data_IF_912879242857
#
_entry.id   IF_912879242857
#
_cell.length_a   1.000
_cell.length_b   1.000
_cell.length_c   1.000
_cell.angle_alpha   90.00
_cell.angle_beta   90.00
_cell.angle_gamma   90.00
#
_symmetry.space_group_name_H-M   'P 1'
#
loop_
_entity.id
_entity.type
_entity.pdbx_description
1 polymer ?
#
# COMPACT_ATOMS: atom_id res chain seq x y z
N UNK A 1 11.93 -41.64 44.26
CA UNK A 1 13.37 -42.63 44.41
C UNK A 1 13.78 -41.66 43.23
N UNK A 2 15.20 -41.48 42.91
CA UNK A 2 15.59 -40.69 41.66
C UNK A 2 15.48 -41.38 40.86
N UNK A 3 15.16 -42.22 40.72
CA UNK A 3 14.92 -42.87 39.07
C UNK A 3 13.82 -42.74 38.74
N UNK A 4 12.11 -42.09 39.20
CA UNK A 4 11.07 -41.90 38.81
C UNK A 4 11.51 -40.16 38.40
N UNK A 5 12.22 -39.62 38.69
CA UNK A 5 12.26 -38.32 38.30
C UNK A 5 13.19 -38.44 36.94
N UNK A 6 14.02 -39.21 36.64
CA UNK A 6 15.01 -39.49 35.62
C UNK A 6 13.63 -39.69 34.14
N UNK A 7 12.62 -39.94 34.63
CA UNK A 7 11.53 -40.97 33.43
C UNK A 7 10.78 -39.83 33.13
N UNK A 8 10.62 -38.76 33.44
CA UNK A 8 9.56 -37.85 33.62
C UNK A 8 10.44 -37.23 32.07
N UNK A 9 9.40 -37.31 31.05
CA UNK A 9 9.66 -36.88 29.83
C UNK A 9 9.31 -35.05 29.93
N UNK A 10 10.01 -34.50 29.49
CA UNK A 10 9.45 -32.93 30.03
C UNK A 10 8.34 -32.48 28.92
N UNK A 11 7.18 -32.41 29.68
CA UNK A 11 6.37 -32.18 29.14
C UNK A 11 6.18 -30.31 28.63
N UNK A 12 5.97 -29.98 27.20
CA UNK A 12 5.89 -28.74 26.85
C UNK A 12 4.72 -28.25 27.27
N UNK A 13 4.27 -27.80 28.40
CA UNK A 13 3.09 -27.30 28.70
C UNK A 13 2.82 -25.49 28.01
N UNK A 14 1.96 -25.18 27.08
CA UNK A 14 1.25 -23.51 26.66
C UNK A 14 0.41 -23.38 27.23
N UNK A 15 0.78 -21.99 27.97
CA UNK A 15 -0.39 -21.35 28.35
C UNK A 15 -0.32 -19.78 29.07
N UNK A 16 -0.85 -19.32 29.19
CA UNK A 16 -0.93 -17.66 29.77
C UNK A 16 -0.51 -17.87 31.49
N UNK A 17 0.61 -16.86 31.87
CA UNK A 17 0.96 -16.33 33.09
C UNK A 17 0.41 -15.90 33.80
N UNK A 18 -0.16 -16.19 34.70
CA UNK A 18 -1.20 -15.44 35.41
C UNK A 18 -0.63 -15.26 37.23
N UNK A 19 -0.71 -14.33 37.77
CA UNK A 19 -0.46 -14.19 39.35
C UNK A 19 -1.80 -14.81 39.91
N UNK A 20 -0.83 -15.75 40.95
CA UNK A 20 -1.45 -16.83 41.52
C UNK A 20 -2.85 -15.48 42.93
N UNK A 21 -4.32 -15.53 42.83
CA UNK A 21 -5.19 -14.96 43.63
C UNK A 21 -4.71 -15.21 44.69
N UNK A 22 -4.40 -14.24 45.92
CA UNK A 22 -4.00 -14.45 47.17
C UNK A 22 -4.92 -15.70 47.98
N UNK A 23 -6.30 -15.67 47.55
CA UNK A 23 -6.94 -16.51 47.87
C UNK A 23 -6.53 -17.71 47.57
N UNK A 24 -6.19 -18.37 46.39
CA UNK A 24 -5.65 -19.95 45.91
C UNK A 24 -4.48 -20.09 46.68
N UNK A 25 -3.72 -18.82 46.84
CA UNK A 25 -2.01 -19.19 47.38
C UNK A 25 -2.21 -19.56 48.67
N UNK A 26 -3.37 -18.85 49.73
CA UNK A 26 -3.69 -19.75 50.81
C UNK A 26 -4.11 -20.73 51.01
N UNK A 27 -4.52 -21.17 50.32
CA UNK A 27 -5.30 -22.54 49.85
C UNK A 27 -4.04 -23.30 49.69
N UNK A 28 -3.29 -23.10 49.01
CA UNK A 28 -2.35 -23.93 48.72
C UNK A 28 -1.43 -24.01 49.62
N UNK A 29 -0.84 -22.86 50.82
CA UNK A 29 0.10 -23.08 51.89
C UNK A 29 -0.78 -24.10 52.67
N UNK A 30 -2.12 -23.82 52.78
CA UNK A 30 -2.76 -24.35 54.18
C UNK A 30 -2.54 -26.33 53.59
N UNK A 31 -2.76 -26.05 52.00
CA UNK A 31 -2.62 -27.24 51.85
C UNK A 31 -1.46 -28.43 52.35
N UNK A 32 -0.20 -27.64 51.95
CA UNK A 32 1.25 -27.74 52.48
C UNK A 32 1.46 -27.58 53.72
N UNK A 33 0.69 -27.24 54.47
CA UNK A 33 0.68 -27.34 56.28
C UNK A 33 0.16 -28.68 56.45
N UNK A 34 -1.10 -28.92 56.07
CA UNK A 34 -1.71 -30.15 56.14
C UNK A 34 -1.00 -31.41 55.89
N UNK A 35 -0.25 -31.41 55.00
CA UNK A 35 0.62 -32.56 54.23
C UNK A 35 2.29 -32.15 55.44
N UNK A 36 2.31 -31.52 56.57
CA UNK A 36 3.76 -31.30 57.17
C UNK A 36 5.03 -30.92 56.89
N UNK A 37 4.31 -29.97 55.92
CA UNK A 37 5.01 -28.61 55.62
C UNK A 37 5.14 -27.23 56.28
N UNK A 38 6.37 -26.32 56.94
CA UNK A 38 5.82 -25.47 57.74
C UNK A 38 6.05 -24.09 56.82
N UNK A 39 4.78 -23.40 55.85
CA UNK A 39 5.70 -22.95 54.85
C UNK A 39 4.31 -21.44 55.42
N UNK A 40 5.17 -20.33 55.43
CA UNK A 40 4.28 -18.89 54.99
C UNK A 40 3.74 -18.82 53.73
N UNK A 41 2.55 -17.60 53.85
CA UNK A 41 2.57 -17.00 52.50
C UNK A 41 4.03 -16.63 51.77
N UNK A 42 4.60 -15.99 52.33
CA UNK A 42 6.37 -15.04 52.18
C UNK A 42 6.52 -16.52 51.54
N UNK A 43 6.69 -17.78 52.01
CA UNK A 43 7.74 -18.73 51.64
C UNK A 43 7.15 -19.44 50.63
N UNK A 44 5.87 -19.59 50.15
CA UNK A 44 5.47 -20.13 49.12
C UNK A 44 5.54 -19.12 47.86
N UNK A 45 5.52 -17.46 48.28
CA UNK A 45 5.76 -16.89 47.06
C UNK A 45 7.38 -16.92 46.92
N UNK A 46 7.97 -16.58 47.37
CA UNK A 46 9.87 -16.67 47.11
C UNK A 46 10.25 -18.15 46.66
N UNK A 47 9.74 -19.43 47.07
CA UNK A 47 10.26 -20.59 46.64
C UNK A 47 9.46 -21.20 45.35
N UNK A 48 7.42 -20.65 45.11
CA UNK A 48 7.51 -21.26 43.93
C UNK A 48 6.70 -20.58 43.14
N UNK A 49 7.12 -18.97 43.59
CA UNK A 49 7.19 -18.06 43.00
C UNK A 49 5.62 -17.35 42.89
N UNK A 50 4.69 -16.35 41.73
CA UNK A 50 3.57 -15.89 42.40
C UNK A 50 2.80 -15.63 41.34
N UNK A 51 3.36 -17.01 40.10
CA UNK A 51 2.83 -17.02 39.22
C UNK A 51 2.45 -18.57 38.82
N UNK A 52 1.03 -18.59 37.75
CA UNK A 52 0.79 -19.81 37.32
C UNK A 52 0.61 -19.69 35.77
N UNK A 53 0.71 -21.24 35.53
CA UNK A 53 0.63 -21.06 33.67
C UNK A 53 -0.93 -21.75 33.58
N UNK A 54 -1.63 -20.73 33.03
CA UNK A 54 -3.26 -21.66 33.20
C UNK A 54 -2.97 -21.47 31.21
N UNK A 55 -3.19 -23.26 31.45
CA UNK A 55 -3.37 -24.04 30.02
C UNK A 55 -4.73 -23.79 29.73
N UNK A 56 -5.42 -23.54 30.17
CA UNK A 56 -6.72 -23.44 30.03
C UNK A 56 -7.88 -21.68 29.19
N UNK A 57 -6.84 -20.91 29.70
CA UNK A 57 -6.78 -19.47 29.07
C UNK A 57 -6.82 -19.88 27.66
N UNK A 58 -7.90 -19.37 26.59
CA UNK A 58 -7.98 -19.00 25.60
C UNK A 58 -6.77 -18.58 24.88
N UNK A 59 -5.71 -18.59 24.23
CA UNK A 59 -5.38 -17.98 23.67
C UNK A 59 -5.50 -16.58 22.24
N UNK A 60 -7.03 -16.16 23.06
CA UNK A 60 -7.37 -15.44 21.94
C UNK A 60 -7.13 -14.14 21.80
N UNK A 61 -5.91 -13.39 22.98
CA UNK A 61 -5.58 -12.34 22.81
C UNK A 61 -5.06 -12.05 21.39
N UNK A 62 -4.05 -12.81 21.01
CA UNK A 62 -3.08 -12.94 19.83
C UNK A 62 -3.66 -12.76 18.77
N UNK A 63 -5.13 -14.25 18.74
CA UNK A 63 -6.22 -14.82 17.28
C UNK A 63 -6.64 -13.72 17.28
N UNK A 64 -7.57 -12.39 18.19
CA UNK A 64 -8.46 -11.67 17.99
C UNK A 64 -7.87 -10.76 17.57
N UNK A 65 -6.15 -10.08 17.91
CA UNK A 65 -5.29 -8.96 16.95
C UNK A 65 -5.50 -9.56 15.80
N UNK A 66 -5.12 -10.59 15.22
CA UNK A 66 -4.52 -11.37 13.82
C UNK A 66 -6.07 -11.55 13.28
N UNK A 67 -7.21 -11.90 13.64
CA UNK A 67 -8.31 -11.50 13.08
C UNK A 67 -8.48 -9.77 12.34
N UNK A 68 -8.54 -9.65 13.15
CA UNK A 68 -8.67 -7.86 12.67
C UNK A 68 -8.06 -7.78 12.58
N UNK A 69 -6.47 -7.84 11.71
CA UNK A 69 -5.22 -7.27 11.34
C UNK A 69 -5.55 -7.64 9.44
N UNK A 70 -6.27 -9.33 9.03
CA UNK A 70 -6.63 -9.95 8.89
C UNK A 70 -7.33 -9.32 7.93
N UNK A 71 -9.10 -9.15 8.56
CA UNK A 71 -9.99 -8.09 7.84
C UNK A 71 -9.44 -7.15 7.41
N UNK A 72 -8.85 -6.24 8.02
CA UNK A 72 -8.58 -5.32 7.41
C UNK A 72 -7.77 -5.03 6.29
N UNK A 73 -6.84 -5.96 6.19
CA UNK A 73 -5.68 -6.28 5.15
C UNK A 73 -6.64 -6.98 3.56
N UNK A 74 -7.77 -7.56 3.99
CA UNK A 74 -8.80 -7.94 3.26
C UNK A 74 -9.74 -6.62 2.35
N UNK A 75 -10.18 -5.91 3.54
CA UNK A 75 -10.66 -4.77 3.04
C UNK A 75 -9.71 -4.16 1.64
N UNK A 76 -8.64 -3.75 2.19
CA UNK A 76 -7.49 -3.11 1.67
C UNK A 76 -7.54 -3.66 0.28
N UNK A 77 -7.42 -4.89 0.04
CA UNK A 77 -7.31 -5.85 -1.19
C UNK A 77 -8.48 -5.64 -2.01
N UNK A 78 -9.63 -5.75 -1.26
CA UNK A 78 -10.63 -5.63 -2.38
C UNK A 78 -10.89 -4.10 -2.52
N UNK A 79 -10.34 -2.73 -2.02
CA UNK A 79 -10.77 -1.84 -2.40
C UNK A 79 -9.17 -1.31 -3.14
N UNK A 80 -8.19 -2.18 -3.70
CA UNK A 80 -6.88 -2.47 -4.60
C UNK A 80 -7.72 -2.92 -5.64
N UNK A 81 -8.48 -3.79 -5.79
CA UNK A 81 -8.95 -4.40 -6.79
C UNK A 81 -10.21 -3.43 -7.50
N UNK A 82 -10.71 -3.14 -6.91
CA UNK A 82 -12.27 -2.22 -7.29
C UNK A 82 -11.12 -0.97 -8.07
N UNK A 83 -9.82 -0.44 -7.58
CA UNK A 83 -10.04 0.90 -8.27
C UNK A 83 -9.36 0.04 -9.39
N UNK A 84 -8.26 -0.82 -9.41
CA UNK A 84 -7.47 -1.73 -10.56
C UNK A 84 -8.69 -2.23 -11.58
N UNK A 85 -9.58 -2.73 -11.39
CA UNK A 85 -10.87 -2.54 -12.56
C UNK A 85 -11.21 -1.99 -13.24
N UNK A 86 -11.42 0.02 -12.08
CA UNK A 86 -12.18 0.75 -12.57
C UNK A 86 -11.10 1.37 -13.57
N UNK A 87 -9.55 1.43 -13.61
CA UNK A 87 -8.70 1.90 -13.90
C UNK A 87 -8.71 1.57 -15.55
N UNK A 88 -8.14 -0.15 -15.29
CA UNK A 88 -8.30 -1.23 -16.69
C UNK A 88 -9.55 -0.43 -17.75
N UNK A 89 -11.35 -0.49 -16.90
CA UNK A 89 -11.93 0.04 -17.67
C UNK A 89 -12.11 1.40 -18.53
N UNK A 90 -11.58 2.34 -17.81
CA UNK A 90 -11.08 3.89 -18.17
C UNK A 90 -10.05 3.79 -19.68
N UNK A 91 -8.61 3.15 -19.49
CA UNK A 91 -8.27 2.59 -20.52
C UNK A 91 -8.85 1.76 -21.75
N UNK A 92 -9.65 0.58 -21.64
CA UNK A 92 -10.41 -0.05 -22.62
C UNK A 92 -11.40 0.90 -23.14
N UNK A 93 -11.86 1.68 -22.62
CA UNK A 93 -13.22 2.61 -23.05
C UNK A 93 -12.54 3.32 -23.64
N UNK A 94 -11.16 4.30 -23.61
CA UNK A 94 -10.50 4.92 -24.51
C UNK A 94 -9.90 4.35 -25.78
N UNK A 95 -9.13 3.20 -25.73
CA UNK A 95 -9.42 2.84 -27.24
C UNK A 95 -10.48 1.94 -27.67
N UNK A 96 -11.22 1.60 -27.17
CA UNK A 96 -12.75 1.43 -27.64
C UNK A 96 -13.04 2.52 -28.97
N UNK A 97 -12.53 3.81 -27.95
CA UNK A 97 -13.62 5.21 -28.69
C UNK A 97 -12.17 5.32 -30.00
N UNK A 98 -11.28 5.49 -29.82
CA UNK A 98 -10.31 5.66 -30.77
C UNK A 98 -10.33 4.54 -32.05
N UNK A 99 -10.55 3.28 -31.66
CA UNK A 99 -10.93 2.08 -32.41
C UNK A 99 -12.14 2.45 -33.49
N UNK A 100 -13.01 2.91 -32.64
CA UNK A 100 -14.66 2.97 -33.66
C UNK A 100 -14.31 4.42 -34.42
N UNK A 101 -13.55 5.46 -33.75
CA UNK A 101 -13.20 6.58 -34.55
C UNK A 101 -12.39 6.94 -35.81
N UNK A 102 -11.67 5.66 -35.84
CA UNK A 102 -10.79 4.96 -36.75
C UNK A 102 -9.42 5.69 -36.83
N UNK A 103 -8.85 6.08 -35.07
CA UNK A 103 -7.55 7.02 -34.65
C UNK A 103 -7.17 6.03 -34.32
N UNK A 104 -7.25 5.15 -33.94
CA UNK A 104 -6.45 4.19 -33.30
C UNK A 104 -5.25 3.31 -34.13
N UNK A 105 -5.33 3.03 -35.32
CA UNK A 105 -4.01 2.58 -36.19
C UNK A 105 -3.37 3.60 -36.74
N UNK A 106 -4.24 4.77 -37.52
CA UNK A 106 -3.01 5.65 -37.21
C UNK A 106 -1.72 6.50 -36.24
N UNK A 107 -2.78 6.35 -34.87
CA UNK A 107 -1.56 6.77 -33.89
C UNK A 107 -0.75 5.59 -33.18
N UNK A 108 -1.25 4.11 -33.50
CA UNK A 108 0.15 3.26 -33.77
C UNK A 108 1.02 3.47 -34.61
N UNK A 109 0.35 3.69 -35.44
CA UNK A 109 2.07 3.51 -36.56
C UNK A 109 2.90 5.12 -36.35
N UNK A 110 2.13 6.10 -36.03
CA UNK A 110 3.17 7.19 -35.71
C UNK A 110 3.79 7.04 -34.22
N UNK A 111 3.59 6.40 -33.56
CA UNK A 111 4.20 5.85 -32.27
C UNK A 111 5.03 4.34 -32.72
N UNK A 112 4.99 4.10 -33.43
CA UNK A 112 5.96 2.91 -34.22
C UNK A 112 7.23 3.59 -35.32
N UNK A 113 7.64 5.04 -35.75
CA UNK A 113 8.37 5.76 -35.72
C UNK A 113 9.15 6.04 -35.31
N UNK A 114 10.38 6.18 -35.81
CA UNK A 114 11.64 6.39 -35.34
C UNK A 114 11.94 7.54 -34.66
N UNK A 115 11.24 8.58 -34.59
CA UNK A 115 11.19 10.03 -34.23
C UNK A 115 10.33 10.06 -33.09
N UNK A 116 9.20 8.66 -32.47
CA UNK A 116 8.95 8.42 -31.15
C UNK A 116 9.68 8.75 -30.45
N UNK A 117 9.41 9.37 -29.22
CA UNK A 117 9.92 9.29 -27.84
C UNK A 117 9.21 9.17 -26.69
N UNK A 118 9.80 8.18 -25.51
CA UNK A 118 8.77 8.01 -24.22
C UNK A 118 9.50 8.41 -23.24
N UNK A 119 8.40 8.67 -22.10
CA UNK A 119 9.35 10.11 -20.93
C UNK A 119 8.39 9.26 -19.94
N UNK A 120 8.84 7.92 -19.72
CA UNK A 120 8.11 6.90 -18.50
C UNK A 120 7.95 8.03 -17.31
N UNK A 121 9.00 9.23 -16.65
CA UNK A 121 8.91 9.88 -15.32
C UNK A 121 7.97 10.87 -15.90
N UNK A 122 7.77 11.20 -16.54
CA UNK A 122 7.00 12.15 -17.36
C UNK A 122 5.27 11.89 -17.20
N UNK A 123 5.47 10.40 -17.44
CA UNK A 123 3.83 9.82 -18.26
C UNK A 123 3.29 10.50 -19.61
N UNK A 124 4.60 10.83 -20.52
CA UNK A 124 4.46 11.24 -21.63
C UNK A 124 4.50 10.41 -22.84
N UNK A 125 4.23 10.62 -23.62
CA UNK A 125 5.09 10.07 -25.34
C UNK A 125 4.61 11.43 -26.07
N UNK A 126 5.98 11.16 -27.15
CA UNK A 126 6.05 12.44 -27.83
C UNK A 126 5.60 11.63 -29.40
N UNK A 127 5.46 11.83 -30.30
CA UNK A 127 5.28 11.38 -31.82
C UNK A 127 4.98 12.51 -32.58
N UNK A 128 5.57 12.26 -33.92
CA UNK A 128 5.47 13.28 -34.64
C UNK A 128 4.06 13.92 -34.93
N UNK A 129 3.01 13.64 -34.69
CA UNK A 129 1.78 14.32 -34.93
C UNK A 129 1.20 14.17 -33.69
N UNK A 130 1.43 12.88 -32.57
CA UNK A 130 0.53 13.20 -31.31
C UNK A 130 1.49 13.18 -30.34
N UNK A 131 0.85 13.82 -28.93
CA UNK A 131 1.21 13.76 -27.59
C UNK A 131 0.39 12.94 -27.07
N UNK A 132 0.59 11.82 -26.25
CA UNK A 132 0.11 10.72 -25.21
C UNK A 132 0.31 11.16 -24.11
N UNK A 133 -0.53 11.53 -23.65
CA UNK A 133 -0.64 11.92 -21.40
C UNK A 133 -1.31 10.68 -20.86
N UNK A 134 -0.11 9.83 -20.21
CA UNK A 134 -0.79 8.84 -19.28
C UNK A 134 -0.16 9.36 -17.88
N UNK A 135 0.25 10.69 -17.92
CA UNK A 135 0.88 10.70 -16.43
C UNK A 135 -0.34 10.43 -14.88
N UNK A 136 -1.47 10.57 -15.68
CA UNK A 136 -2.59 9.94 -14.62
C UNK A 136 -3.57 8.92 -15.02
N UNK A 137 -2.87 7.71 -15.04
CA UNK A 137 -3.55 6.33 -15.70
C UNK A 137 -4.75 6.17 -14.23
N UNK A 138 -4.83 6.97 -13.53
CA UNK A 138 -6.30 6.43 -12.93
C UNK A 138 -7.07 6.76 -13.18
N UNK A 139 -7.56 8.08 -14.36
CA UNK A 139 -8.55 8.69 -15.56
C UNK A 139 -8.08 8.06 -16.91
N UNK A 140 -7.12 6.89 -17.27
CA UNK A 140 -6.95 6.18 -18.43
C UNK A 140 -6.00 7.33 -19.20
N UNK A 141 -6.03 7.45 -20.20
CA UNK A 141 -4.61 8.23 -21.26
C UNK A 141 -5.61 9.08 -21.80
N UNK A 142 -4.88 10.41 -22.69
CA UNK A 142 -5.02 11.55 -23.31
C UNK A 142 -4.17 11.53 -24.36
N UNK A 143 -4.94 11.72 -25.96
CA UNK A 143 -4.20 11.70 -27.04
C UNK A 143 -4.75 13.10 -27.31
N UNK A 144 -3.59 13.85 -28.10
CA UNK A 144 -3.73 15.11 -28.61
C UNK A 144 -2.93 15.03 -29.72
N UNK A 145 -3.23 15.59 -31.25
CA UNK A 145 -3.15 15.75 -31.71
C UNK A 145 -2.64 17.33 -31.77
N UNK A 146 -1.16 17.23 -32.30
CA UNK A 146 0.20 17.88 -32.30
C UNK A 146 -0.12 19.46 -33.33
N UNK A 147 -0.67 19.12 -34.49
CA UNK A 147 -1.66 20.25 -35.06
C UNK A 147 -2.69 21.07 -34.59
N UNK A 148 -3.49 20.80 -33.70
CA UNK A 148 -4.42 21.60 -32.59
C UNK A 148 -3.98 22.70 -31.70
N UNK A 149 -2.29 22.23 -31.78
CA UNK A 149 -2.21 23.18 -30.95
C UNK A 149 -1.59 24.38 -31.46
N UNK A 150 -1.59 25.86 -30.41
CA UNK A 150 -0.79 26.87 -31.50
C UNK A 150 0.57 27.19 -30.79
N UNK A 151 0.48 27.22 -29.65
CA UNK A 151 2.03 26.92 -28.17
C UNK A 151 2.43 26.04 -27.47
N UNK A 152 3.25 25.63 -27.70
CA UNK A 152 3.66 24.82 -26.34
C UNK A 152 4.99 25.74 -25.42
N UNK A 153 4.71 25.50 -24.14
CA UNK A 153 5.70 26.19 -23.08
C UNK A 153 5.35 25.62 -21.86
N UNK A 154 6.75 26.12 -21.15
CA UNK A 154 6.65 25.97 -19.47
C UNK A 154 5.40 26.50 -18.59
N UNK A 155 5.17 26.18 -18.15
CA UNK A 155 4.59 26.63 -17.12
C UNK A 155 4.25 26.16 -15.60
N UNK A 156 4.58 26.81 -14.77
CA UNK A 156 4.13 27.26 -13.22
C UNK A 156 3.23 27.45 -12.54
N UNK A 157 2.27 27.68 -13.21
CA UNK A 157 0.61 28.59 -12.95
C UNK A 157 -0.56 27.96 -13.29
N UNK A 158 -1.18 27.48 -11.56
CA UNK A 158 -2.39 26.69 -12.37
C UNK A 158 -3.53 27.46 -11.66
N UNK A 159 -4.15 27.83 -12.79
CA UNK A 159 -5.72 28.77 -12.22
C UNK A 159 -5.12 30.28 -11.72
N UNK A 160 -3.89 30.67 -12.32
CA UNK A 160 -3.70 31.93 -12.18
C UNK A 160 -2.70 31.80 -10.33
N UNK A 161 -2.42 30.95 -10.16
CA UNK A 161 -1.63 30.57 -8.89
C UNK A 161 -0.31 29.69 -9.00
N UNK A 162 0.64 30.76 -8.53
CA UNK A 162 1.81 29.77 -9.07
C UNK A 162 1.77 28.00 -8.01
N UNK A 163 2.63 27.56 -8.62
CA UNK A 163 2.59 26.35 -8.26
C UNK A 163 4.48 25.62 -7.85
N UNK A 164 4.61 24.84 -6.90
CA UNK A 164 6.03 24.31 -6.99
C UNK A 164 6.40 22.98 -8.13
N UNK A 165 5.79 23.17 -8.86
CA UNK A 165 5.36 22.02 -10.04
C UNK A 165 5.51 22.61 -11.06
N UNK A 166 6.60 22.24 -12.35
CA UNK A 166 6.18 22.69 -13.75
C UNK A 166 5.57 21.71 -14.48
N UNK A 167 5.07 22.18 -15.18
CA UNK A 167 3.86 21.73 -16.40
C UNK A 167 4.76 22.24 -17.46
N UNK A 168 4.22 20.79 -18.93
CA UNK A 168 4.52 21.36 -20.19
C UNK A 168 2.84 21.94 -20.29
N UNK A 169 2.47 23.24 -20.51
CA UNK A 169 1.36 23.84 -21.06
C UNK A 169 1.06 23.47 -22.94
N UNK A 170 0.43 22.87 -23.01
CA UNK A 170 -0.27 23.26 -24.62
C UNK A 170 -1.27 24.51 -24.60
N UNK A 171 -1.19 25.34 -25.80
CA UNK A 171 -2.42 26.01 -25.63
C UNK A 171 -2.87 25.84 -27.02
N UNK A 172 -4.28 25.56 -27.08
CA UNK A 172 -5.23 25.26 -28.41
C UNK A 172 -5.19 26.76 -28.76
N UNK A 173 -5.64 27.13 -30.57
CA UNK A 173 -5.38 27.39 -30.96
C UNK A 173 -6.83 28.36 -30.65
N UNK A 174 -8.13 28.17 -29.99
CA UNK A 174 -9.00 28.98 -29.29
C UNK A 174 -8.61 29.16 -27.93
N UNK A 175 -7.69 29.63 -27.64
CA UNK A 175 -6.87 30.26 -26.61
C UNK A 175 -7.03 29.34 -25.03
N UNK A 176 -7.48 28.32 -25.18
CA UNK A 176 -7.56 27.27 -23.84
C UNK A 176 -6.19 26.90 -24.16
N UNK A 177 -6.10 26.44 -22.43
CA UNK A 177 -4.97 25.94 -22.11
C UNK A 177 -4.95 24.55 -21.23
N UNK A 178 -4.20 23.45 -21.85
CA UNK A 178 -3.96 22.26 -21.42
C UNK A 178 -2.84 21.65 -20.27
N UNK A 179 -2.81 21.76 -19.33
CA UNK A 179 -1.60 21.33 -18.43
C UNK A 179 -1.49 19.92 -18.37
N UNK A 180 -0.05 19.23 -18.58
CA UNK A 180 0.44 18.15 -19.03
C UNK A 180 1.72 17.99 -17.86
N UNK A 181 2.03 16.74 -17.99
CA UNK A 181 3.57 15.94 -17.05
C UNK A 181 4.07 17.48 -16.27
N UNK A 182 3.26 16.67 -14.83
CA UNK A 182 3.73 17.60 -14.10
C UNK A 182 4.85 17.13 -13.21
N UNK A 183 6.29 18.30 -12.95
CA UNK A 183 6.98 17.64 -12.79
C UNK A 183 7.89 18.67 -11.58
N UNK A 184 8.12 18.48 -10.10
CA UNK A 184 8.37 19.51 -9.26
C UNK A 184 9.65 20.13 -9.72
N UNK A 185 10.98 19.24 -10.41
CA UNK A 185 11.56 19.84 -10.62
C UNK A 185 12.05 19.86 -12.46
N UNK A 186 12.95 20.91 -13.05
CA UNK A 186 13.06 20.68 -14.23
C UNK A 186 14.28 19.71 -14.68
N UNK A 187 14.09 18.61 -14.90
CA UNK A 187 14.32 17.41 -15.21
C UNK A 187 15.13 17.85 -16.70
N UNK A 188 16.06 17.10 -17.10
CA UNK A 188 16.29 17.25 -18.91
C UNK A 188 15.27 16.24 -19.24
N UNK A 189 14.79 15.25 -18.61
CA UNK A 189 13.94 14.88 -19.81
C UNK A 189 12.32 15.93 -19.62
N UNK A 190 12.38 16.28 -19.02
CA UNK A 190 11.59 17.49 -19.10
C UNK A 190 11.81 18.63 -20.09
N UNK A 191 12.94 19.31 -20.52
CA UNK A 191 13.27 19.91 -21.28
C UNK A 191 13.48 19.16 -22.47
N UNK A 192 13.81 18.10 -22.77
CA UNK A 192 13.66 17.33 -24.02
C UNK A 192 12.80 17.08 -24.53
N UNK A 193 11.46 16.74 -23.20
CA UNK A 193 10.03 16.27 -24.07
C UNK A 193 9.83 17.73 -24.20
N UNK A 194 9.71 19.10 -23.57
CA UNK A 194 9.05 20.44 -24.31
C UNK A 194 10.03 21.04 -25.84
N UNK A 195 11.02 20.14 -25.72
CA UNK A 195 12.19 20.87 -27.66
C UNK A 195 11.27 19.82 -28.57
N UNK A 196 10.78 18.47 -27.91
CA UNK A 196 10.36 17.96 -29.40
C UNK A 196 8.85 18.03 -29.85
N UNK A 197 8.05 19.40 -28.46
CA UNK A 197 7.08 19.43 -28.95
C UNK A 197 6.61 20.87 -29.85
#
# INVERSE_FOLDING_TARGET
>A
SDADLKAMVPQTAVGQSKKIPKKLAGYLVDYFNNNGFELSLSDYEQTLGDHYLDTTAPLMGSSLVLFIFSAVFFILSVIVLISFRKNSNHIQTRIQELMRDGEFEPLCQDFQSTDAAFYDRLGLAVSPHYLLDFSNLQYGFSVYPLDQFYNVFKCNMVNGQPTTSNYIALELKNGQRILVAACPNTSKSFNTALDML
#
